data_IF_943645339153
#
_entry.id   IF_943645339153
#
_cell.length_a   1.000
_cell.length_b   1.000
_cell.length_c   1.000
_cell.angle_alpha   90.00
_cell.angle_beta   90.00
_cell.angle_gamma   90.00
#
_symmetry.space_group_name_H-M   'P 1'
#
loop_
_entity.id
_entity.type
_entity.pdbx_description
1 polymer ?
#
# COMPACT_ATOMS: atom_id res chain seq x y z
N UNK A 1 5.29 -9.72 -2.61
CA UNK A 1 6.33 -8.83 -2.68
C UNK A 1 7.44 -10.41 -2.20
N UNK A 2 7.68 -11.34 -1.39
CA UNK A 2 8.20 -12.23 -1.40
C UNK A 2 8.56 -12.94 -2.33
N UNK A 3 7.62 -13.34 -2.99
CA UNK A 3 7.66 -14.60 -4.43
C UNK A 3 8.49 -13.47 -5.61
N UNK A 4 8.72 -12.14 -6.05
CA UNK A 4 9.36 -11.00 -6.75
C UNK A 4 10.33 -10.94 -6.35
N UNK A 5 10.80 -11.05 -4.86
CA UNK A 5 12.06 -10.93 -4.12
C UNK A 5 12.64 -12.01 -4.44
N UNK A 6 12.40 -13.16 -4.34
CA UNK A 6 13.13 -14.68 -4.28
C UNK A 6 13.30 -14.95 -5.59
N UNK A 7 12.52 -14.39 -6.55
CA UNK A 7 12.81 -14.68 -8.20
C UNK A 7 14.25 -13.74 -8.48
N UNK A 8 14.15 -12.65 -8.40
CA UNK A 8 14.91 -11.86 -8.49
C UNK A 8 16.46 -12.26 -7.75
N UNK A 9 15.99 -12.49 -6.85
CA UNK A 9 17.63 -13.41 -5.82
C UNK A 9 17.72 -14.24 -6.82
N UNK A 10 17.13 -15.39 -7.29
CA UNK A 10 17.51 -16.17 -8.21
C UNK A 10 18.53 -16.07 -9.65
N UNK A 11 17.75 -15.20 -10.30
CA UNK A 11 18.18 -14.46 -11.25
C UNK A 11 19.44 -13.79 -11.35
N UNK A 12 19.74 -13.17 -9.69
CA UNK A 12 21.43 -13.09 -9.96
C UNK A 12 22.24 -13.74 -8.91
N UNK A 13 21.79 -15.20 -8.86
CA UNK A 13 22.84 -16.26 -8.17
C UNK A 13 23.05 -16.15 -7.06
N UNK A 14 21.76 -15.51 -6.19
CA UNK A 14 22.49 -15.49 -4.31
C UNK A 14 21.41 -16.61 -3.80
N UNK A 15 22.00 -17.25 -3.29
CA UNK A 15 21.69 -18.55 -2.68
C UNK A 15 20.85 -17.86 -1.10
N UNK A 16 19.59 -18.09 -1.70
CA UNK A 16 18.26 -17.72 -0.20
C UNK A 16 17.55 -18.72 0.32
N UNK A 17 16.91 -18.79 1.21
CA UNK A 17 16.14 -19.65 2.09
C UNK A 17 14.89 -18.56 2.57
N UNK A 18 13.21 -18.74 2.29
CA UNK A 18 12.61 -18.12 2.72
C UNK A 18 12.33 -18.65 3.67
N UNK A 19 12.21 -17.84 5.17
CA UNK A 19 11.60 -19.06 6.39
C UNK A 19 9.80 -17.94 6.26
N UNK A 20 9.09 -19.01 6.07
CA UNK A 20 7.91 -18.84 6.96
C UNK A 20 6.94 -18.98 8.38
N UNK A 21 6.25 -18.87 8.71
CA UNK A 21 5.89 -19.31 9.67
C UNK A 21 5.42 -20.54 9.91
N UNK A 22 5.63 -21.66 10.55
CA UNK A 22 5.19 -22.90 11.00
C UNK A 22 3.78 -22.66 11.39
N UNK A 23 3.61 -21.89 12.39
CA UNK A 23 2.25 -22.46 13.33
C UNK A 23 0.42 -21.47 12.38
N UNK A 24 -0.40 -22.73 12.76
CA UNK A 24 -1.23 -22.94 11.91
C UNK A 24 -2.18 -21.33 11.90
N UNK A 25 -3.23 -21.21 10.99
CA UNK A 25 -3.67 -20.07 10.88
C UNK A 25 -4.58 -19.80 12.02
N UNK A 26 -5.43 -20.67 12.74
CA UNK A 26 -6.65 -20.66 13.36
C UNK A 26 -6.36 -20.26 14.77
N UNK A 27 -4.71 -20.11 15.18
CA UNK A 27 -4.54 -19.67 16.09
C UNK A 27 -4.31 -17.33 15.88
N UNK A 28 -4.84 -17.07 17.21
CA UNK A 28 -4.79 -15.47 17.26
C UNK A 28 -3.23 -15.17 16.44
N UNK A 29 -4.05 -13.88 15.57
CA UNK A 29 -2.88 -13.22 14.92
C UNK A 29 -1.45 -12.80 15.82
N UNK A 30 -2.04 -12.41 16.95
CA UNK A 30 -1.04 -12.15 18.08
C UNK A 30 -0.02 -12.91 18.96
N UNK A 31 -0.71 -14.38 18.64
CA UNK A 31 0.10 -15.25 19.30
C UNK A 31 0.83 -15.69 17.96
N UNK A 32 0.50 -16.23 16.91
CA UNK A 32 1.35 -15.86 15.62
C UNK A 32 2.91 -14.85 15.67
N UNK A 33 2.33 -13.80 15.83
CA UNK A 33 3.63 -13.19 15.22
C UNK A 33 4.73 -13.07 16.47
N UNK A 34 4.16 -13.63 17.85
CA UNK A 34 5.20 -13.90 19.03
C UNK A 34 5.91 -15.16 18.57
N UNK A 35 5.00 -16.28 18.41
CA UNK A 35 5.88 -17.73 18.19
C UNK A 35 6.86 -17.51 16.75
N UNK A 36 6.20 -16.65 15.84
CA UNK A 36 7.28 -16.78 14.18
C UNK A 36 8.22 -15.64 15.11
N UNK A 37 8.67 -14.61 16.13
CA UNK A 37 9.69 -14.42 16.12
C UNK A 37 10.45 -14.98 16.82
N UNK A 38 10.04 -15.92 17.78
CA UNK A 38 10.87 -17.15 18.58
C UNK A 38 11.31 -18.13 17.39
N UNK A 39 10.74 -18.54 16.62
CA UNK A 39 10.76 -19.16 15.42
C UNK A 39 12.39 -19.03 14.90
N UNK A 40 11.90 -17.51 14.82
CA UNK A 40 13.36 -17.34 13.78
C UNK A 40 13.93 -16.79 14.34
N UNK A 41 14.31 -16.21 15.56
CA UNK A 41 15.40 -15.86 17.11
C UNK A 41 15.93 -17.37 16.85
N UNK A 42 15.29 -18.42 17.24
CA UNK A 42 16.05 -19.63 17.66
C UNK A 42 16.66 -19.98 16.40
N UNK A 43 16.44 -19.87 14.87
CA UNK A 43 16.80 -20.85 13.73
C UNK A 43 18.18 -20.00 13.07
N UNK A 44 18.28 -18.45 14.03
CA UNK A 44 18.80 -17.68 13.37
C UNK A 44 20.46 -17.67 13.13
N UNK A 45 21.34 -18.74 14.52
CA UNK A 45 22.71 -18.60 14.41
C UNK A 45 23.35 -17.79 13.26
N UNK A 46 24.49 -18.45 13.44
CA UNK A 46 25.22 -17.20 12.34
C UNK A 46 24.57 -17.02 10.58
N UNK A 47 23.12 -17.20 10.68
CA UNK A 47 22.42 -16.88 9.29
C UNK A 47 22.29 -15.17 9.49
N UNK A 48 23.11 -14.96 8.04
CA UNK A 48 22.48 -13.74 7.83
C UNK A 48 20.38 -13.27 7.62
N UNK A 49 19.45 -12.65 8.04
CA UNK A 49 18.31 -12.56 7.66
C UNK A 49 18.29 -10.83 7.08
N UNK A 50 17.42 -11.16 5.93
CA UNK A 50 16.87 -9.70 5.43
C UNK A 50 15.47 -9.85 5.44
N UNK A 51 14.63 -9.02 6.08
CA UNK A 51 13.44 -9.04 6.81
C UNK A 51 12.72 -7.66 6.35
N UNK A 52 11.37 -8.58 5.97
CA UNK A 52 10.23 -7.32 5.30
C UNK A 52 9.30 -7.43 6.25
N UNK A 53 9.33 -8.21 7.42
CA UNK A 53 8.09 -8.58 8.82
C UNK A 53 9.38 -7.84 10.09
N UNK A 54 8.43 -7.35 11.14
CA UNK A 54 9.03 -6.74 12.55
C UNK A 54 9.55 -7.85 13.08
N UNK A 55 10.91 -8.33 12.71
CA UNK A 55 11.47 -9.51 13.59
C UNK A 55 12.61 -8.67 14.50
N UNK A 56 12.64 -9.45 15.97
CA UNK A 56 13.22 -8.89 17.18
C UNK A 56 15.10 -9.08 16.51
N UNK A 57 15.33 -10.07 15.49
CA UNK A 57 16.74 -10.18 15.31
C UNK A 57 16.84 -10.17 13.84
N UNK A 58 16.82 -9.11 12.93
CA UNK A 58 17.21 -8.48 11.50
C UNK A 58 18.49 -8.38 11.52
N UNK A 59 19.11 -8.68 9.98
CA UNK A 59 20.89 -8.01 10.14
C UNK A 59 19.88 -6.30 9.41
N UNK A 60 19.27 -6.92 8.09
CA UNK A 60 18.85 -5.99 7.79
C UNK A 60 17.25 -6.12 7.54
N UNK A 61 16.66 -4.73 7.83
CA UNK A 61 14.82 -4.45 7.78
C UNK A 61 14.82 -3.63 6.86
N UNK A 62 13.56 -4.11 5.89
CA UNK A 62 13.21 -3.18 4.85
C UNK A 62 11.75 -2.83 5.53
N UNK A 63 12.05 -1.26 5.93
CA UNK A 63 10.87 -0.74 6.70
C UNK A 63 9.59 -0.47 5.93
N UNK A 64 8.93 -1.26 5.08
CA UNK A 64 7.97 -1.04 3.63
C UNK A 64 6.70 -0.57 4.16
N UNK A 65 6.32 -0.96 5.17
CA UNK A 65 4.70 -0.79 5.89
C UNK A 65 4.54 0.54 6.59
N UNK A 66 5.89 1.39 6.47
CA UNK A 66 6.17 2.30 7.44
C UNK A 66 6.10 2.24 9.18
N UNK A 67 5.78 3.18 9.49
CA UNK A 67 6.05 3.82 11.30
C UNK A 67 4.70 3.22 12.08
N UNK A 68 4.77 1.85 12.53
CA UNK A 68 3.25 2.01 13.08
C UNK A 68 2.69 2.64 14.36
N UNK A 69 3.41 2.88 14.80
CA UNK A 69 3.28 4.43 15.80
C UNK A 69 2.63 5.43 15.27
N UNK A 70 3.50 6.12 14.46
CA UNK A 70 3.09 7.21 13.53
C UNK A 70 1.69 6.36 12.86
N UNK A 71 1.53 5.55 12.30
CA UNK A 71 0.23 4.90 12.19
C UNK A 71 -1.35 4.63 12.83
N UNK A 72 -1.05 4.69 13.98
CA UNK A 72 -1.68 4.84 15.20
C UNK A 72 -2.04 5.46 16.00
N UNK A 73 -1.07 6.79 15.68
CA UNK A 73 -1.38 8.13 16.01
C UNK A 73 -2.68 8.78 14.72
N UNK A 74 -2.10 8.93 13.48
CA UNK A 74 -3.05 9.60 12.76
C UNK A 74 -4.43 8.74 12.07
N UNK A 75 -4.07 7.62 12.61
CA UNK A 75 -5.44 6.94 12.34
C UNK A 75 -6.36 6.88 13.59
N UNK A 76 -5.96 7.60 14.49
CA UNK A 76 -6.64 7.37 15.98
C UNK A 76 -7.06 5.43 16.28
N UNK A 77 -6.61 4.87 16.27
CA UNK A 77 -6.72 3.53 16.51
C UNK A 77 -6.95 3.44 17.78
N UNK A 78 -8.09 2.49 18.32
CA UNK A 78 -8.43 2.07 19.58
C UNK A 78 -6.97 1.29 20.16
N UNK A 79 -6.13 1.44 21.12
CA UNK A 79 -5.16 0.99 22.23
C UNK A 79 -6.10 -0.13 22.92
N UNK A 80 -7.08 -0.72 22.26
CA UNK A 80 -7.06 -1.90 22.73
C UNK A 80 -7.01 -3.08 22.60
N UNK A 81 -6.78 -3.10 21.02
CA UNK A 81 -6.25 -3.94 20.41
C UNK A 81 -4.62 -4.68 20.44
N UNK A 82 -4.55 -5.91 21.33
CA UNK A 82 -3.68 -6.25 21.39
C UNK A 82 -2.81 -6.53 20.62
N UNK A 83 -3.16 -6.54 19.71
CA UNK A 83 -2.26 -6.82 18.25
C UNK A 83 -0.88 -5.23 18.15
N UNK A 84 -1.62 -4.55 18.79
CA UNK A 84 -1.17 -2.76 18.52
C UNK A 84 0.26 -2.94 19.79
N UNK A 85 -0.01 -2.93 21.33
CA UNK A 85 1.39 -3.03 22.09
C UNK A 85 2.63 -4.04 21.25
N UNK A 86 1.78 -5.07 20.70
CA UNK A 86 2.97 -6.36 20.15
C UNK A 86 3.65 -5.75 19.59
N UNK A 87 3.09 -5.31 18.62
CA UNK A 87 3.53 -4.35 17.06
C UNK A 87 4.73 -3.73 17.42
N UNK A 88 4.06 -2.62 18.25
CA UNK A 88 5.39 -1.31 19.12
C UNK A 88 6.18 -2.07 19.11
N UNK A 89 6.49 -3.10 20.47
CA UNK A 89 6.97 -3.20 21.21
C UNK A 89 8.37 -4.17 19.70
N UNK A 90 7.72 -5.21 18.96
CA UNK A 90 8.81 -5.56 17.77
C UNK A 90 9.25 -4.75 17.12
N UNK A 91 8.51 -3.72 16.90
CA UNK A 91 9.01 -2.46 15.75
C UNK A 91 10.00 -1.65 16.52
N UNK A 92 10.00 -1.58 17.91
CA UNK A 92 11.18 -0.89 18.52
C UNK A 92 12.40 -1.61 18.45
N UNK A 93 12.00 -2.79 18.68
CA UNK A 93 12.99 -4.49 19.24
C UNK A 93 13.84 -4.47 17.41
N UNK A 94 13.37 -4.66 16.74
CA UNK A 94 13.56 -4.66 14.75
C UNK A 94 14.16 -3.42 14.57
N UNK A 95 13.98 -2.19 14.64
CA UNK A 95 14.98 -0.68 14.72
C UNK A 95 16.02 -0.84 15.54
N UNK A 96 16.09 -1.18 16.41
CA UNK A 96 17.00 -0.93 17.30
C UNK A 96 18.15 -1.83 17.07
N UNK A 97 17.58 -3.34 17.01
CA UNK A 97 18.54 -4.43 16.86
C UNK A 97 19.04 -4.72 15.58
N UNK A 98 18.32 -3.88 13.84
CA UNK A 98 18.86 -4.56 12.83
C UNK A 98 20.01 -3.32 12.63
N UNK A 99 21.37 -4.58 12.07
CA UNK A 99 22.64 -3.36 11.47
C UNK A 99 22.27 -2.40 10.47
N UNK A 100 21.56 -2.52 9.50
CA UNK A 100 20.50 -1.56 8.39
C UNK A 100 19.43 -1.75 8.28
N UNK A 101 18.59 -0.52 8.14
CA UNK A 101 17.68 -0.57 7.90
C UNK A 101 16.83 0.55 6.35
N UNK A 102 16.12 -0.18 5.67
CA UNK A 102 16.01 -0.02 4.33
C UNK A 102 14.83 0.93 4.74
N UNK A 103 14.75 2.35 4.25
CA UNK A 103 13.15 3.03 4.48
C UNK A 103 12.74 3.23 2.81
N UNK A 104 11.57 2.92 2.52
CA UNK A 104 11.07 3.14 1.38
C UNK A 104 10.54 4.94 1.16
N UNK A 105 11.11 5.52 1.77
CA UNK A 105 10.98 7.21 1.77
C UNK A 105 11.56 7.79 2.37
N UNK A 106 11.75 9.47 2.10
CA UNK A 106 12.90 10.06 3.27
C UNK A 106 11.81 10.29 4.32
N UNK A 107 10.42 10.34 4.21
CA UNK A 107 9.06 10.58 5.25
C UNK A 107 9.30 8.90 5.75
N UNK A 108 9.18 7.71 5.76
CA UNK A 108 9.59 6.98 6.93
C UNK A 108 10.90 7.05 7.37
N UNK A 109 12.23 7.08 6.66
CA UNK A 109 13.50 7.59 6.95
C UNK A 109 12.99 8.63 8.74
N UNK A 110 12.54 10.03 8.47
CA UNK A 110 12.33 10.63 9.22
C UNK A 110 11.49 10.18 10.46
N UNK A 111 10.10 9.74 10.17
CA UNK A 111 9.23 8.97 11.00
C UNK A 111 10.26 8.05 11.94
N UNK A 112 11.27 6.86 11.69
CA UNK A 112 12.20 6.09 12.43
C UNK A 112 12.94 6.83 13.43
N UNK A 113 13.66 8.06 12.30
CA UNK A 113 14.51 8.97 13.66
C UNK A 113 13.81 9.55 14.39
N UNK A 114 12.86 10.61 14.32
CA UNK A 114 11.80 11.04 15.31
C UNK A 114 11.20 10.36 16.70
N UNK A 115 11.16 8.76 15.97
CA UNK A 115 9.82 8.11 16.53
C UNK A 115 10.64 7.66 17.66
N UNK A 116 11.77 6.55 16.93
CA UNK A 116 12.55 5.69 17.85
C UNK A 116 13.55 6.47 18.50
N UNK A 117 14.59 7.13 17.98
CA UNK A 117 16.20 7.90 17.75
C UNK A 117 17.17 7.09 17.13
N UNK A 118 16.32 6.35 15.99
CA UNK A 118 17.51 5.70 15.49
C UNK A 118 18.84 6.51 14.56
N UNK A 119 20.36 6.16 15.05
CA UNK A 119 21.16 6.97 13.93
C UNK A 119 20.70 6.46 12.81
N UNK A 120 20.82 8.21 11.97
CA UNK A 120 20.75 8.33 10.76
C UNK A 120 21.21 7.59 9.91
N UNK A 121 22.73 7.48 10.14
CA UNK A 121 23.76 6.64 9.14
C UNK A 121 23.31 5.12 9.07
N UNK A 122 22.32 4.48 9.88
CA UNK A 122 21.68 2.89 10.07
C UNK A 122 20.71 2.87 8.69
N UNK A 123 20.36 4.06 8.45
CA UNK A 123 18.85 4.49 7.52
C UNK A 123 19.39 4.49 5.97
N UNK A 124 19.15 3.51 5.34
CA UNK A 124 19.66 3.96 3.68
C UNK A 124 17.94 4.42 3.20
N UNK A 125 17.96 5.02 2.22
CA UNK A 125 16.53 5.32 1.46
C UNK A 125 16.35 4.67 0.30
N UNK A 126 15.84 3.66 -0.45
CA UNK A 126 15.74 2.73 -1.32
C UNK A 126 14.31 2.77 -1.85
N UNK A 127 13.35 3.70 -2.95
CA UNK A 127 12.49 4.35 -2.98
C UNK A 127 11.78 2.48 -3.86
N UNK A 128 10.62 2.70 -4.12
CA UNK A 128 9.99 1.33 -4.89
C UNK A 128 10.09 1.77 -6.39
N UNK A 129 10.80 1.06 -7.37
CA UNK A 129 10.44 0.93 -8.68
C UNK A 129 9.14 0.59 -9.40
N UNK A 130 8.81 1.22 -10.62
CA UNK A 130 7.51 0.37 -11.60
C UNK A 130 8.51 0.45 -12.37
N UNK A 131 7.51 -0.63 -13.32
CA UNK A 131 7.87 -1.40 -14.58
C UNK A 131 7.08 0.18 -15.64
N UNK A 132 8.05 0.21 -16.51
CA UNK A 132 7.40 1.06 -17.93
C UNK A 132 6.46 0.03 -18.70
N UNK A 133 5.25 0.60 -19.10
CA UNK A 133 4.00 0.01 -19.44
C UNK A 133 4.33 0.76 -20.61
N UNK A 134 3.44 0.11 -21.69
CA UNK A 134 2.97 0.16 -23.20
C UNK A 134 1.72 0.27 -23.29
N UNK A 135 1.84 1.98 -23.43
CA UNK A 135 0.11 2.62 -23.18
C UNK A 135 -0.29 2.82 -24.91
N UNK A 136 -1.50 1.79 -24.69
CA UNK A 136 -2.32 2.30 -26.12
C UNK A 136 -3.49 2.93 -25.75
N UNK A 137 -3.93 3.83 -25.59
CA UNK A 137 -4.86 4.78 -25.09
C UNK A 137 -6.18 4.54 -26.47
N UNK A 138 -5.83 4.17 -27.46
CA UNK A 138 -7.29 4.11 -28.32
C UNK A 138 -7.79 2.31 -28.26
N UNK A 139 -7.15 1.47 -28.01
CA UNK A 139 -7.22 -0.26 -27.61
C UNK A 139 -8.06 0.26 -25.74
N UNK A 140 -7.65 0.71 -25.15
CA UNK A 140 -8.14 1.03 -23.91
C UNK A 140 -9.50 1.63 -23.92
N UNK A 141 -9.07 2.45 -24.59
CA UNK A 141 -10.64 3.56 -24.35
C UNK A 141 -11.93 3.16 -24.87
N UNK A 142 -11.39 2.35 -26.41
CA UNK A 142 -12.23 1.71 -26.65
C UNK A 142 -13.24 0.45 -26.22
N UNK A 143 -12.12 -0.48 -25.52
CA UNK A 143 -12.56 -1.46 -24.27
C UNK A 143 -13.39 -1.15 -23.39
N UNK A 144 -12.98 0.00 -22.81
CA UNK A 144 -13.74 0.18 -21.16
C UNK A 144 -14.75 1.51 -21.84
N UNK A 145 -15.15 1.68 -22.98
CA UNK A 145 -16.24 3.03 -23.58
C UNK A 145 -17.91 1.75 -23.93
N UNK A 146 -16.90 0.66 -24.97
CA UNK A 146 -18.14 -0.88 -24.31
C UNK A 146 -18.62 -0.88 -23.34
N UNK A 147 -17.20 -1.01 -22.14
CA UNK A 147 -18.15 -1.68 -21.00
C UNK A 147 -18.88 -0.49 -20.15
N UNK A 148 -18.77 0.70 -20.14
CA UNK A 148 -18.75 2.04 -19.35
C UNK A 148 -19.91 3.00 -19.90
N UNK A 149 -19.97 2.86 -21.40
CA UNK A 149 -20.77 4.07 -22.16
C UNK A 149 -19.80 5.29 -21.86
N UNK A 150 -18.60 5.50 -21.87
CA UNK A 150 -17.85 6.18 -22.01
C UNK A 150 -17.49 7.51 -23.01
N UNK A 151 -17.90 8.96 -22.80
CA UNK A 151 -17.81 9.72 -23.82
C UNK A 151 -16.33 10.35 -23.60
N UNK A 152 -15.67 10.62 -25.01
CA UNK A 152 -14.71 10.87 -25.56
C UNK A 152 -14.35 12.56 -24.98
N UNK A 153 -14.77 13.28 -24.41
CA UNK A 153 -14.85 14.76 -24.40
C UNK A 153 -14.84 14.70 -22.74
N UNK A 154 -15.23 13.63 -22.08
CA UNK A 154 -15.86 13.73 -20.50
C UNK A 154 -14.21 13.33 -19.73
N UNK A 155 -13.72 14.36 -18.89
CA UNK A 155 -12.65 13.70 -18.15
C UNK A 155 -12.92 13.01 -16.74
N UNK A 156 -11.72 11.80 -17.30
CA UNK A 156 -11.44 10.21 -16.29
C UNK A 156 -10.77 10.50 -15.33
N UNK A 157 -11.59 10.55 -13.86
CA UNK A 157 -10.85 10.96 -12.81
C UNK A 157 -10.83 9.25 -12.10
N UNK A 158 -9.34 9.08 -11.82
CA UNK A 158 -9.00 7.10 -11.63
C UNK A 158 -8.72 7.93 -9.83
N UNK A 159 -9.52 6.31 -9.11
CA UNK A 159 -9.08 6.31 -7.83
C UNK A 159 -8.47 4.66 -7.94
N UNK A 160 -7.88 3.75 -7.27
CA UNK A 160 -6.79 2.48 -6.92
C UNK A 160 -6.66 2.22 -5.67
N UNK A 161 -7.18 1.49 -5.52
CA UNK A 161 -6.94 1.31 -3.84
C UNK A 161 -7.56 0.21 -3.07
N UNK A 162 -7.22 -0.65 -1.89
CA UNK A 162 -8.07 -1.13 -1.25
C UNK A 162 -8.35 -0.55 0.38
N UNK A 163 -8.85 -0.86 1.04
CA UNK A 163 -8.95 -0.52 2.21
C UNK A 163 -9.27 1.40 1.97
N UNK A 164 -10.81 1.46 1.63
CA UNK A 164 -11.02 3.07 1.00
C UNK A 164 -11.17 4.07 2.49
N UNK A 165 -11.27 3.31 3.39
CA UNK A 165 -11.40 4.45 4.88
C UNK A 165 -10.29 5.06 5.15
N UNK A 166 -8.66 4.30 5.03
CA UNK A 166 -7.63 4.76 5.53
C UNK A 166 -7.32 5.60 3.94
N UNK A 167 -7.64 5.20 2.82
CA UNK A 167 -6.98 5.78 1.50
C UNK A 167 -8.08 7.09 0.60
N UNK A 168 -8.80 7.41 1.82
CA UNK A 168 -9.79 8.22 1.26
C UNK A 168 -10.86 8.44 0.34
N UNK A 169 -11.12 7.43 0.15
CA UNK A 169 -12.52 7.41 -1.10
C UNK A 169 -13.23 8.13 -0.55
N UNK A 170 -13.52 8.51 0.95
CA UNK A 170 -14.38 9.33 1.65
C UNK A 170 -14.50 10.86 0.65
N UNK A 171 -13.06 11.09 1.00
CA UNK A 171 -12.51 12.65 1.03
C UNK A 171 -12.64 12.45 -0.82
N UNK A 172 -12.40 11.46 -1.32
CA UNK A 172 -12.33 11.21 -3.26
C UNK A 172 -14.00 11.99 -3.42
N UNK A 173 -14.51 11.17 -3.20
CA UNK A 173 -16.09 11.70 -3.04
C UNK A 173 -16.72 13.52 -2.96
N UNK A 174 -15.81 13.84 -1.85
CA UNK A 174 -16.23 14.56 -1.51
C UNK A 174 -15.57 16.00 -2.62
N UNK A 175 -14.34 15.94 -3.00
CA UNK A 175 -13.81 16.35 -3.98
C UNK A 175 -14.74 16.40 -5.22
N UNK A 176 -15.06 15.33 -5.67
CA UNK A 176 -15.86 15.00 -6.73
C UNK A 176 -17.05 15.81 -7.06
N UNK A 177 -17.98 16.02 -5.28
CA UNK A 177 -19.11 16.42 -5.15
C UNK A 177 -19.17 17.99 -5.45
N UNK A 178 -17.66 18.58 -5.47
CA UNK A 178 -17.10 20.10 -5.66
C UNK A 178 -17.42 20.53 -7.29
N UNK A 179 -16.70 19.41 -7.68
CA UNK A 179 -16.42 20.07 -9.02
C UNK A 179 -17.70 20.08 -9.63
N UNK A 180 -17.31 21.57 -10.25
CA UNK A 180 -18.00 22.60 -11.28
C UNK A 180 -18.53 21.71 -12.91
N UNK A 181 -17.53 20.76 -13.09
CA UNK A 181 -17.45 20.07 -14.29
C UNK A 181 -18.72 18.98 -14.16
N UNK A 182 -19.94 18.82 -14.74
CA UNK A 182 -21.35 18.25 -14.63
C UNK A 182 -20.90 16.83 -15.37
N UNK A 183 -19.55 17.25 -16.94
CA UNK A 183 -19.70 15.44 -17.31
C UNK A 183 -18.24 14.85 -16.84
N UNK A 184 -17.87 14.07 -15.50
CA UNK A 184 -16.91 13.99 -15.43
C UNK A 184 -17.26 12.17 -15.36
N UNK A 185 -16.72 11.78 -15.68
CA UNK A 185 -16.40 10.11 -15.32
C UNK A 185 -14.91 9.77 -14.38
N UNK A 186 -15.52 9.03 -12.79
CA UNK A 186 -14.76 8.86 -11.83
C UNK A 186 -14.63 7.10 -11.71
N UNK A 187 -13.62 7.04 -11.43
CA UNK A 187 -13.44 5.19 -11.41
C UNK A 187 -12.77 5.05 -9.93
N UNK A 188 -13.31 4.06 -9.01
CA UNK A 188 -13.11 3.69 -8.31
C UNK A 188 -12.69 2.12 -8.13
N UNK A 189 -11.52 1.87 -7.83
CA UNK A 189 -10.65 0.60 -8.49
C UNK A 189 -10.29 -0.01 -6.78
N UNK A 190 -10.95 -1.20 -6.43
CA UNK A 190 -10.32 -2.02 -5.42
C UNK A 190 -11.39 -2.84 -4.79
N UNK A 191 -10.79 -3.44 -3.40
CA UNK A 191 -11.66 -4.59 -2.87
C UNK A 191 -12.05 -3.72 -1.44
N UNK A 192 -13.46 -3.56 -1.31
CA UNK A 192 -13.97 -2.90 0.24
C UNK A 192 -15.17 -3.42 0.01
N UNK A 193 -14.79 -4.52 2.17
CA UNK A 193 -15.79 -4.89 2.14
C UNK A 193 -17.11 -4.32 2.94
N UNK A 194 -17.21 -3.07 3.17
CA UNK A 194 -18.40 -2.32 3.14
C UNK A 194 -18.67 -0.58 2.32
N UNK A 195 -18.41 -1.75 0.71
CA UNK A 195 -19.10 -1.01 -0.42
C UNK A 195 -20.27 -0.63 -0.90
N UNK A 196 -21.25 -0.76 -0.20
CA UNK A 196 -22.46 -0.40 0.45
C UNK A 196 -22.57 1.14 0.77
N UNK A 197 -22.00 1.20 1.96
CA UNK A 197 -21.65 2.62 2.73
C UNK A 197 -21.54 3.48 1.70
N UNK A 198 -19.91 3.62 1.06
CA UNK A 198 -19.42 4.02 -0.23
C UNK A 198 -20.34 4.33 -1.26
N UNK A 199 -21.56 3.64 -1.49
CA UNK A 199 -22.45 3.45 -3.01
C UNK A 199 -23.50 4.50 -2.29
N UNK A 200 -24.03 4.30 -1.23
CA UNK A 200 -24.87 5.58 -0.35
C UNK A 200 -24.19 6.71 -0.11
N UNK A 201 -22.96 6.50 0.22
CA UNK A 201 -22.64 7.79 0.66
C UNK A 201 -22.64 8.80 -1.02
N UNK A 202 -22.23 8.32 -2.14
CA UNK A 202 -21.92 8.61 -3.70
C UNK A 202 -23.55 9.56 -3.87
N UNK A 203 -24.53 8.47 -3.11
CA UNK A 203 -26.01 9.10 -3.63
C UNK A 203 -26.07 10.15 -2.72
N UNK A 204 -25.90 10.07 -1.55
CA UNK A 204 -25.91 11.61 -0.40
C UNK A 204 -25.21 12.34 -0.83
N UNK A 205 -24.28 12.65 -1.39
CA UNK A 205 -23.69 13.73 -2.32
C UNK A 205 -24.09 13.91 -3.77
N UNK A 206 -25.01 13.23 -4.03
CA UNK A 206 -24.85 13.67 -5.51
C UNK A 206 -24.32 13.43 -6.61
N UNK A 207 -23.38 12.16 -6.86
CA UNK A 207 -22.08 12.04 -7.39
C UNK A 207 -22.16 10.54 -7.65
N UNK A 208 -23.29 9.73 -7.54
CA UNK A 208 -23.51 7.99 -7.97
C UNK A 208 -23.89 7.89 -9.32
N UNK A 209 -24.09 8.78 -10.34
CA UNK A 209 -23.93 8.76 -11.67
C UNK A 209 -22.79 9.20 -12.19
N UNK A 210 -22.02 10.11 -11.42
CA UNK A 210 -20.31 10.20 -11.99
C UNK A 210 -19.00 9.35 -11.63
N UNK A 211 -19.93 8.51 -10.56
CA UNK A 211 -18.77 7.51 -9.77
C UNK A 211 -18.92 6.11 -9.77
N UNK A 212 -18.09 5.07 -10.85
CA UNK A 212 -18.33 3.98 -10.99
C UNK A 212 -17.73 3.26 -9.81
N UNK A 213 -18.17 2.42 -8.86
CA UNK A 213 -16.94 1.62 -8.29
C UNK A 213 -17.16 0.03 -9.18
N UNK A 214 -15.58 -0.20 -9.40
CA UNK A 214 -15.54 -1.56 -9.93
C UNK A 214 -15.25 -2.44 -9.68
N UNK A 215 -15.27 -2.66 -8.30
CA UNK A 215 -14.48 -3.75 -7.46
C UNK A 215 -13.18 -3.81 -7.80
N UNK A 216 -12.57 -4.84 -7.91
CA UNK A 216 -10.82 -5.02 -7.83
C UNK A 216 -11.22 -5.88 -9.62
N UNK A 217 -10.21 -4.90 -10.34
CA UNK A 217 -9.97 -5.34 -11.59
C UNK A 217 -8.42 -5.97 -11.76
N UNK A 218 -8.22 -6.92 -13.17
CA UNK A 218 -6.81 -7.41 -13.77
C UNK A 218 -6.58 -6.46 -14.51
N UNK A 219 -7.19 -5.29 -15.13
CA UNK A 219 -6.93 -4.85 -16.28
C UNK A 219 -7.11 -3.34 -15.44
N UNK A 220 -6.21 -3.17 -14.27
CA UNK A 220 -6.26 -1.99 -14.00
C UNK A 220 -5.05 -0.51 -15.11
N UNK A 221 -4.63 -1.25 -15.78
CA UNK A 221 -3.30 -0.63 -16.37
C UNK A 221 -4.37 -0.17 -17.88
N UNK A 222 -5.42 -0.52 -18.30
CA UNK A 222 -6.43 -0.01 -19.32
C UNK A 222 -7.08 1.36 -18.44
N UNK A 223 -7.30 1.29 -17.69
CA UNK A 223 -8.39 2.91 -16.77
C UNK A 223 -6.80 3.61 -16.35
N UNK A 224 -5.79 3.52 -16.20
CA UNK A 224 -4.60 4.22 -16.00
C UNK A 224 -4.34 5.01 -17.47
N UNK A 225 -4.11 4.24 -18.28
CA UNK A 225 -4.39 4.95 -19.50
C UNK A 225 -4.87 5.96 -19.97
N UNK A 226 -6.35 5.73 -19.59
CA UNK A 226 -7.35 6.12 -19.75
C UNK A 226 -7.99 7.78 -19.01
N UNK A 227 -7.10 7.80 -18.47
CA UNK A 227 -7.51 8.53 -17.05
C UNK A 227 -6.60 9.90 -16.90
N UNK A 228 -7.32 10.82 -16.80
CA UNK A 228 -6.35 11.84 -17.33
C UNK A 228 -5.81 12.76 -15.77
N UNK A 229 -6.60 12.73 -14.47
CA UNK A 229 -6.36 12.52 -13.38
C UNK A 229 -6.17 11.20 -12.38
N UNK A 230 -5.21 11.14 -11.71
CA UNK A 230 -5.45 10.05 -10.77
C UNK A 230 -5.15 10.83 -9.48
N UNK A 231 -6.36 10.73 -8.70
CA UNK A 231 -6.90 11.31 -7.40
C UNK A 231 -6.93 10.19 -6.44
N UNK A 232 -5.52 10.84 -5.14
CA UNK A 232 -5.54 9.43 -4.27
C UNK A 232 -5.53 10.24 -2.76
N UNK A 233 -6.31 10.68 -2.22
CA UNK A 233 -6.58 11.65 -1.15
C UNK A 233 -6.39 10.56 0.74
N UNK A 234 -5.12 9.93 0.20
CA UNK A 234 -4.12 9.30 1.31
C UNK A 234 -4.18 9.73 2.27
N UNK A 235 -4.76 9.26 4.06
CA UNK A 235 -3.82 9.99 4.91
C UNK A 235 -2.90 9.46 5.85
N UNK A 236 -2.31 8.39 5.19
CA UNK A 236 -1.22 8.28 5.94
C UNK A 236 -0.67 7.08 4.79
N UNK A 237 0.40 7.25 4.09
CA UNK A 237 0.67 6.34 2.86
C UNK A 237 2.68 5.94 3.06
N UNK A 238 2.94 5.20 3.38
CA UNK A 238 5.01 5.46 3.41
C UNK A 238 5.28 5.64 2.10
N UNK A 239 4.72 4.70 1.16
CA UNK A 239 5.02 4.80 0.06
C UNK A 239 4.03 4.43 -1.59
N UNK A 240 3.30 4.75 -2.19
CA UNK A 240 2.64 5.08 -3.22
C UNK A 240 3.04 4.23 -4.17
N UNK A 241 2.81 2.78 -4.37
CA UNK A 241 2.98 1.98 -5.70
C UNK A 241 1.97 2.37 -6.97
N UNK A 242 0.68 2.57 -6.01
CA UNK A 242 -0.26 3.08 -7.54
C UNK A 242 -0.49 4.46 -7.74
N UNK A 243 0.45 5.47 -6.89
CA UNK A 243 0.95 6.73 -7.49
C UNK A 243 1.72 6.40 -8.50
N UNK A 244 2.83 5.94 -8.29
CA UNK A 244 3.79 5.58 -8.99
C UNK A 244 3.49 4.85 -10.27
N UNK A 245 2.47 4.09 -10.43
CA UNK A 245 2.10 3.47 -11.49
C UNK A 245 1.19 4.28 -12.84
N UNK A 246 0.25 5.22 -11.94
CA UNK A 246 -0.42 6.03 -12.53
C UNK A 246 0.20 7.38 -12.96
N UNK A 247 1.66 7.70 -12.57
CA UNK A 247 2.95 8.67 -13.23
C UNK A 247 3.46 8.24 -14.20
N UNK A 248 3.43 6.49 -14.24
CA UNK A 248 4.02 5.84 -15.40
C UNK A 248 3.32 5.91 -16.72
N UNK A 249 1.72 5.66 -16.29
CA UNK A 249 0.57 6.09 -17.18
C UNK A 249 0.76 7.67 -17.58
N UNK A 250 1.62 8.75 -17.61
CA UNK A 250 1.38 9.97 -17.68
C UNK A 250 0.40 10.75 -17.29
N UNK A 251 -0.70 9.99 -15.96
CA UNK A 251 -1.85 10.67 -15.36
C UNK A 251 -0.97 11.84 -14.38
N UNK A 252 -1.55 12.79 -14.40
CA UNK A 252 -1.60 14.11 -13.43
C UNK A 252 -1.99 13.54 -12.16
#
# INVERSE_FOLDING_TARGET
YLSRLAKVLNDNGIKHQVINSIFPKFLPSWLRIILFNLQVCLTKKDRFYFSLERIICPDVYRAGDGVHKVFLRIEKKSKLNPLHPIYLFLEKRCFNNAKRIIANSNMIKDEIISTYGINPNKIDVIYNGVESKIINHKNSFRKLSEEFGLDKNSPILLYVGSGFKRKGVEEFLMIISKLKNKNIKAFVIGKEKNIKYYQQLSKDLGVDKKVIFTGPRDDVDDFYTISDIFLFPTRYEPFSNVVLEAMSFENA
#
